data_IF_777034183149
#
_entry.id   IF_777034183149
#
_cell.length_a   1.000
_cell.length_b   1.000
_cell.length_c   1.000
_cell.angle_alpha   90.00
_cell.angle_beta   90.00
_cell.angle_gamma   90.00
#
_symmetry.space_group_name_H-M   'P 1'
#
loop_
_entity.id
_entity.type
_entity.pdbx_description
1 polymer ?
#
# COMPACT_ATOMS: atom_id res chain seq x y z
N UNK A 1 -28.88 70.61 -23.03
CA UNK A 1 -27.77 71.37 -23.01
C UNK A 1 -26.90 70.13 -22.30
N UNK A 2 -25.58 70.18 -23.43
CA UNK A 2 -24.97 69.48 -23.92
C UNK A 2 -23.31 70.12 -23.66
N UNK A 3 -22.61 68.87 -22.86
CA UNK A 3 -20.93 68.89 -22.89
C UNK A 3 -20.51 69.41 -21.99
N UNK A 4 -19.58 68.67 -21.43
CA UNK A 4 -18.31 68.64 -22.56
C UNK A 4 -18.02 66.77 -21.85
N UNK A 5 -16.95 66.35 -22.73
CA UNK A 5 -15.62 65.01 -22.41
C UNK A 5 -14.62 65.33 -21.97
N UNK A 6 -14.00 64.85 -21.06
CA UNK A 6 -12.31 65.10 -20.79
C UNK A 6 -11.74 63.90 -21.10
N UNK A 7 -10.48 64.12 -21.43
CA UNK A 7 -9.45 63.10 -21.84
C UNK A 7 -8.39 62.33 -20.47
N UNK A 8 -8.26 61.11 -21.06
CA UNK A 8 -7.07 60.70 -20.50
C UNK A 8 -6.02 61.01 -19.68
N UNK A 9 -5.45 60.28 -19.06
CA UNK A 9 -3.89 59.65 -19.69
C UNK A 9 -3.99 57.96 -19.38
N UNK A 10 -3.34 57.18 -20.22
CA UNK A 10 -3.20 56.61 -20.24
C UNK A 10 -1.98 55.43 -19.42
N UNK A 11 -2.35 54.55 -18.25
CA UNK A 11 -1.37 53.93 -17.62
C UNK A 11 -0.78 52.92 -18.70
N UNK A 12 0.47 53.00 -18.97
CA UNK A 12 1.67 52.37 -20.18
C UNK A 12 1.59 50.88 -19.00
N UNK A 13 1.49 49.69 -19.22
CA UNK A 13 1.41 48.68 -18.58
C UNK A 13 2.86 47.99 -19.38
N UNK A 14 3.87 48.62 -18.90
CA UNK A 14 5.23 48.08 -19.37
C UNK A 14 5.50 46.44 -19.21
N UNK A 15 5.20 45.70 -20.32
CA UNK A 15 5.39 44.04 -20.02
C UNK A 15 6.67 44.00 -20.04
N UNK A 16 7.08 44.01 -19.05
CA UNK A 16 8.67 43.03 -18.96
C UNK A 16 8.42 42.13 -19.89
N UNK A 17 9.29 41.62 -21.19
CA UNK A 17 9.41 40.63 -22.10
C UNK A 17 10.09 39.54 -20.75
N UNK A 18 9.88 38.76 -19.75
CA UNK A 18 9.95 37.51 -19.61
C UNK A 18 8.73 36.49 -19.69
N UNK A 19 9.46 35.66 -20.41
CA UNK A 19 9.11 34.43 -20.34
C UNK A 19 7.69 33.71 -20.84
N UNK A 20 6.68 35.00 -20.82
CA UNK A 20 5.17 34.56 -20.95
C UNK A 20 4.39 33.88 -22.04
N UNK A 21 5.47 33.61 -23.18
CA UNK A 21 5.22 33.59 -24.47
C UNK A 21 5.38 31.89 -24.20
N UNK A 22 6.03 31.44 -23.53
CA UNK A 22 6.23 29.82 -23.85
C UNK A 22 5.00 29.23 -22.64
N UNK A 23 4.44 29.95 -21.61
CA UNK A 23 3.46 29.26 -21.04
C UNK A 23 2.35 29.60 -22.13
N UNK A 24 1.98 30.97 -22.31
CA UNK A 24 0.88 30.67 -23.55
C UNK A 24 0.71 30.28 -24.46
N UNK A 25 2.25 29.99 -24.93
CA UNK A 25 2.04 28.44 -26.29
C UNK A 25 1.48 26.91 -25.57
N UNK A 26 1.81 26.93 -24.50
CA UNK A 26 1.86 26.17 -23.85
C UNK A 26 0.48 25.42 -23.46
N UNK A 27 -0.46 26.30 -22.84
CA UNK A 27 -1.56 26.29 -22.29
C UNK A 27 -2.60 26.39 -23.67
N UNK A 28 -2.49 27.32 -24.90
CA UNK A 28 -2.79 27.09 -26.22
C UNK A 28 -2.82 25.76 -26.56
N UNK A 29 -1.86 24.99 -26.77
CA UNK A 29 -1.15 23.57 -27.18
C UNK A 29 -2.29 22.62 -26.26
N UNK A 30 -2.67 22.70 -25.62
CA UNK A 30 -2.96 21.59 -24.17
C UNK A 30 -4.57 21.92 -24.52
N UNK A 31 -5.03 23.46 -24.51
CA UNK A 31 -6.57 23.46 -25.24
C UNK A 31 -7.12 23.25 -25.96
N UNK A 32 -6.11 22.42 -27.58
CA UNK A 32 -6.36 22.43 -28.85
C UNK A 32 -7.12 20.45 -28.55
N UNK A 33 -8.29 20.48 -29.17
CA UNK A 33 -8.93 18.99 -28.80
C UNK A 33 -7.56 17.79 -29.27
N UNK A 34 -7.69 16.73 -28.21
CA UNK A 34 -7.05 15.89 -28.66
C UNK A 34 -6.76 15.20 -30.29
N UNK A 35 -6.23 15.37 -31.45
CA UNK A 35 -6.12 14.76 -32.45
C UNK A 35 -6.37 13.59 -32.63
N UNK A 36 -7.17 13.22 -33.45
CA UNK A 36 -7.77 12.04 -33.37
C UNK A 36 -6.63 11.01 -33.80
N UNK A 37 -6.09 9.80 -33.38
CA UNK A 37 -5.44 9.10 -33.94
C UNK A 37 -5.93 7.87 -33.86
N UNK A 38 -6.96 8.29 -33.84
CA UNK A 38 -7.71 6.82 -34.61
C UNK A 38 -7.98 6.57 -36.22
N UNK A 39 -6.61 7.03 -36.52
CA UNK A 39 -6.07 6.79 -38.10
C UNK A 39 -5.64 4.82 -38.01
N UNK A 40 -5.55 4.41 -36.83
CA UNK A 40 -5.22 3.30 -36.43
C UNK A 40 -6.27 2.90 -35.80
N UNK A 41 -6.40 1.94 -36.20
CA UNK A 41 -8.00 0.91 -35.15
C UNK A 41 -7.25 0.25 -34.70
N UNK A 42 -8.02 0.42 -33.38
CA UNK A 42 -7.63 0.45 -31.58
C UNK A 42 -6.77 -1.13 -31.78
N UNK A 43 -5.53 -0.73 -31.58
CA UNK A 43 -4.99 -2.39 -30.91
C UNK A 43 -4.87 -2.81 -29.63
N UNK A 44 -6.83 -3.01 -29.54
CA UNK A 44 -6.91 -3.78 -28.18
C UNK A 44 -7.88 -5.17 -28.86
N UNK A 45 -7.01 -5.39 -29.65
CA UNK A 45 -7.46 -7.26 -29.60
C UNK A 45 -6.54 -7.94 -29.27
N UNK A 46 -6.34 -8.06 -27.82
CA UNK A 46 -5.89 -9.07 -26.86
C UNK A 46 -5.60 -10.46 -27.49
N UNK A 47 -6.43 -10.82 -28.04
CA UNK A 47 -6.28 -12.41 -28.88
C UNK A 47 -7.40 -12.66 -29.74
N UNK A 48 -6.77 -12.74 -31.02
CA UNK A 48 -7.29 -13.68 -31.80
C UNK A 48 -6.43 -13.93 -33.10
N UNK A 49 -5.27 -14.84 -33.04
CA UNK A 49 -4.61 -15.08 -34.04
C UNK A 49 -4.97 -15.85 -34.86
N UNK A 50 -5.77 -15.89 -35.70
CA UNK A 50 -5.79 -16.75 -36.97
C UNK A 50 -4.30 -17.32 -38.09
N UNK A 51 -3.34 -16.78 -36.84
CA UNK A 51 -2.20 -16.85 -37.65
C UNK A 51 -1.32 -17.03 -36.63
N UNK A 52 -0.43 -18.17 -36.28
CA UNK A 52 0.67 -18.18 -35.60
C UNK A 52 1.82 -16.80 -36.07
N UNK A 53 2.31 -16.28 -35.00
CA UNK A 53 3.50 -15.23 -34.74
C UNK A 53 4.57 -16.25 -35.74
N UNK A 54 5.73 -16.09 -36.48
CA UNK A 54 6.92 -16.35 -36.95
C UNK A 54 7.32 -16.96 -35.86
N UNK A 55 7.98 -18.00 -36.00
CA UNK A 55 8.91 -17.98 -34.60
C UNK A 55 9.86 -17.70 -34.81
N UNK A 56 10.08 -16.38 -34.33
CA UNK A 56 11.33 -15.60 -34.25
C UNK A 56 12.63 -16.13 -33.23
N UNK A 57 13.57 -16.81 -33.65
CA UNK A 57 15.00 -17.48 -33.22
C UNK A 57 15.82 -16.28 -32.64
N UNK A 58 14.86 -15.25 -31.81
CA UNK A 58 15.67 -13.64 -31.35
C UNK A 58 15.30 -14.20 -29.85
N UNK A 59 15.92 -13.99 -29.08
CA UNK A 59 15.49 -13.25 -27.57
C UNK A 59 14.15 -12.51 -27.66
N UNK A 60 13.04 -12.93 -27.32
CA UNK A 60 11.82 -12.04 -26.79
C UNK A 60 11.99 -10.79 -26.53
N UNK A 61 11.47 -9.97 -26.03
CA UNK A 61 11.38 -8.41 -25.48
C UNK A 61 12.25 -8.47 -24.65
N UNK A 62 13.70 -7.65 -24.37
CA UNK A 62 13.81 -7.42 -23.01
C UNK A 62 13.03 -6.60 -22.53
N UNK A 63 12.15 -6.59 -20.95
CA UNK A 63 11.37 -6.19 -20.08
C UNK A 63 12.54 -5.49 -19.55
N UNK A 64 12.87 -4.41 -20.19
CA UNK A 64 13.72 -3.36 -19.82
C UNK A 64 12.87 -2.92 -18.56
N UNK A 65 12.86 -2.76 -17.11
CA UNK A 65 12.75 -2.41 -15.83
C UNK A 65 12.98 -1.18 -15.39
N UNK A 66 11.71 -0.08 -15.75
CA UNK A 66 12.35 1.21 -15.53
C UNK A 66 12.67 1.16 -14.02
N UNK A 67 13.53 2.39 -13.81
CA UNK A 67 14.07 3.02 -11.75
C UNK A 67 12.67 2.86 -11.09
N UNK A 68 11.50 3.57 -12.02
CA UNK A 68 10.57 3.45 -10.99
C UNK A 68 10.02 2.29 -10.94
N UNK A 69 9.48 1.49 -11.56
CA UNK A 69 8.92 0.20 -11.33
C UNK A 69 10.11 -0.78 -10.38
N UNK A 70 11.38 -0.65 -10.29
CA UNK A 70 12.25 -1.50 -9.96
C UNK A 70 12.27 -0.73 -8.35
N UNK A 71 11.89 0.41 -8.13
CA UNK A 71 11.39 1.11 -6.78
C UNK A 71 9.90 0.06 -6.34
N UNK A 72 9.16 0.83 -7.38
CA UNK A 72 8.01 0.30 -6.68
C UNK A 72 7.54 -1.45 -6.18
N UNK A 73 8.68 -2.31 -6.82
CA UNK A 73 8.59 -3.74 -7.00
C UNK A 73 9.31 -3.72 -5.11
N UNK A 74 9.83 -3.31 -4.53
CA UNK A 74 10.54 -3.31 -3.25
C UNK A 74 9.61 -3.51 -2.80
N UNK A 75 9.28 -4.15 -1.60
CA UNK A 75 8.66 -4.33 -0.39
C UNK A 75 8.71 -3.22 0.56
N UNK A 76 7.92 -2.84 1.22
CA UNK A 76 7.75 -1.71 1.98
C UNK A 76 8.47 -2.17 3.16
N UNK A 77 9.41 -1.88 3.84
CA UNK A 77 10.48 -1.70 4.92
C UNK A 77 9.73 -1.93 5.89
N UNK A 78 9.51 -2.98 6.76
CA UNK A 78 8.53 -3.08 7.74
C UNK A 78 9.44 -2.42 8.57
N UNK A 79 9.51 -1.42 9.46
CA UNK A 79 10.67 -1.11 10.12
C UNK A 79 10.37 -2.14 11.81
N UNK A 80 11.81 -2.60 11.67
CA UNK A 80 12.04 -3.40 12.87
C UNK A 80 12.16 -2.88 13.99
N UNK A 81 12.52 -1.36 14.11
CA UNK A 81 12.93 -0.20 15.05
C UNK A 81 11.47 -0.27 16.37
N UNK A 82 10.35 -0.38 15.68
CA UNK A 82 9.33 -0.29 16.17
C UNK A 82 9.08 -1.83 17.17
N UNK A 83 9.64 -2.18 18.14
CA UNK A 83 9.32 -3.31 19.19
C UNK A 83 7.80 -2.75 19.59
N UNK A 84 6.65 -3.44 18.60
CA UNK A 84 5.64 -3.71 19.02
C UNK A 84 5.87 -4.23 20.56
N UNK A 85 5.54 -3.88 21.31
CA UNK A 85 5.47 -4.53 22.62
C UNK A 85 4.13 -5.00 22.27
N UNK A 86 3.19 -5.89 22.87
CA UNK A 86 1.65 -6.38 22.27
C UNK A 86 1.21 -5.66 23.23
N UNK A 87 1.64 -5.18 24.26
CA UNK A 87 1.43 -4.42 25.59
C UNK A 87 1.31 -3.01 25.18
N UNK A 88 0.22 -2.29 24.47
CA UNK A 88 0.24 -0.78 24.52
C UNK A 88 -0.66 -0.37 26.06
N UNK A 89 0.59 0.03 26.85
CA UNK A 89 0.30 1.00 28.29
C UNK A 89 -0.98 1.99 27.77
N UNK A 90 -1.54 1.67 27.85
CA UNK A 90 -3.23 2.93 28.81
C UNK A 90 -2.79 3.96 28.82
N UNK A 91 -3.03 4.92 28.69
CA UNK A 91 -2.91 6.23 29.84
C UNK A 91 -3.90 5.95 31.05
N UNK A 92 -3.34 6.94 32.27
CA UNK A 92 -4.52 6.81 33.17
C UNK A 92 -5.70 7.20 33.03
N UNK A 93 -5.64 8.26 32.30
CA UNK A 93 -6.67 9.27 31.85
C UNK A 93 -7.55 8.57 30.66
N UNK A 94 -7.17 7.67 29.78
CA UNK A 94 -7.98 6.94 28.92
C UNK A 94 -8.76 5.82 30.04
N UNK A 95 -7.84 5.44 30.75
CA UNK A 95 -8.76 4.71 31.77
C UNK A 95 -9.90 5.43 33.16
N UNK A 96 -9.44 6.12 33.02
CA UNK A 96 -10.39 7.27 33.99
C UNK A 96 -11.53 7.47 32.46
N UNK A 97 -11.46 7.79 31.92
CA UNK A 97 -12.27 8.24 30.61
C UNK A 97 -13.92 7.51 30.90
N UNK A 98 -15.08 8.58 31.22
CA UNK A 98 -16.46 8.28 30.94
C UNK A 98 -16.71 8.44 29.48
N UNK A 99 -17.46 7.74 29.14
CA UNK A 99 -17.86 8.68 27.33
C UNK A 99 -19.26 9.02 28.39
N UNK A 100 -19.56 10.17 26.80
CA UNK A 100 -20.23 11.02 27.43
C UNK A 100 -21.71 10.25 26.54
N UNK A 101 -22.72 11.01 27.72
CA UNK A 101 -23.86 10.42 27.32
C UNK A 101 -24.45 10.19 26.00
N UNK A 102 -24.10 11.00 24.36
CA UNK A 102 -24.40 11.17 23.29
C UNK A 102 -23.42 10.05 22.71
N UNK A 103 -22.12 9.42 23.30
CA UNK A 103 -21.66 8.02 22.47
C UNK A 103 -22.17 7.16 23.40
N UNK A 104 -22.35 7.19 24.25
CA UNK A 104 -23.56 6.02 25.09
C UNK A 104 -24.90 5.62 24.21
N UNK A 105 -25.24 6.77 23.79
CA UNK A 105 -26.54 6.56 22.50
C UNK A 105 -26.16 5.81 21.48
N UNK A 106 -24.97 6.37 20.67
CA UNK A 106 -24.45 5.75 19.89
C UNK A 106 -23.68 4.84 19.83
N UNK A 107 -23.18 4.10 21.17
CA UNK A 107 -23.21 2.76 21.13
C UNK A 107 -24.35 1.54 20.93
N UNK A 108 -25.32 2.25 21.40
CA UNK A 108 -26.92 1.27 21.58
C UNK A 108 -26.47 0.71 20.06
N UNK A 109 -26.35 -0.55 19.34
CA UNK A 109 -26.49 -1.39 17.96
C UNK A 109 -27.81 -0.36 17.52
N UNK A 110 -28.02 -0.58 16.78
CA UNK A 110 -29.10 -0.11 15.79
C UNK A 110 -29.83 -1.31 16.11
N UNK A 111 -31.44 -1.00 15.91
CA UNK A 111 -32.49 -2.56 15.87
C UNK A 111 -32.45 -3.51 14.86
N UNK A 112 -32.62 -4.32 14.18
CA UNK A 112 -32.45 -4.74 12.78
C UNK A 112 -34.08 -4.37 12.20
N UNK A 113 -34.19 -3.77 11.43
CA UNK A 113 -35.15 -3.62 10.54
C UNK A 113 -36.61 -4.19 11.06
N UNK A 114 -37.64 -3.82 10.78
CA UNK A 114 -38.56 -4.79 11.49
C UNK A 114 -39.03 -6.25 10.70
N UNK A 115 -38.78 -6.43 9.77
CA UNK A 115 -38.49 -7.34 8.78
C UNK A 115 -36.98 -8.32 8.38
N UNK A 116 -35.93 -7.64 9.54
CA UNK A 116 -35.01 -8.27 9.50
C UNK A 116 -34.93 -9.96 9.94
N UNK A 117 -35.21 -11.24 9.20
CA UNK A 117 -34.62 -12.24 9.90
C UNK A 117 -33.66 -12.94 9.78
N UNK A 118 -32.79 -13.06 10.81
CA UNK A 118 -31.21 -14.30 10.04
C UNK A 118 -31.86 -15.20 9.58
N UNK A 119 -30.74 -15.11 8.25
CA UNK A 119 -30.70 -15.53 7.53
C UNK A 119 -31.30 -17.21 7.11
N UNK A 120 -30.62 -17.96 8.25
CA UNK A 120 -30.70 -19.16 8.34
C UNK A 120 -31.54 -19.30 9.93
N UNK A 121 -32.52 -19.44 10.03
CA UNK A 121 -33.50 -20.07 11.94
C UNK A 121 -32.03 -20.47 12.34
N UNK A 122 -32.28 -20.28 13.57
CA UNK A 122 -31.00 -20.94 14.72
C UNK A 122 -31.34 -22.23 14.28
N UNK A 123 -30.27 -23.06 14.22
CA UNK A 123 -30.52 -24.79 13.83
C UNK A 123 -31.56 -25.35 15.18
N UNK A 124 -31.97 -25.95 14.95
CA UNK A 124 -32.96 -26.62 16.02
C UNK A 124 -32.08 -26.90 17.26
N UNK A 125 -33.00 -27.04 18.40
CA UNK A 125 -32.02 -27.42 19.93
C UNK A 125 -31.24 -28.45 19.34
N UNK A 126 -30.31 -28.32 20.14
CA UNK A 126 -28.63 -29.39 19.37
C UNK A 126 -29.33 -30.59 20.59
N UNK A 127 -29.00 -31.96 20.18
CA UNK A 127 -29.62 -32.95 21.32
C UNK A 127 -28.74 -32.69 22.55
N UNK A 128 -29.51 -33.34 23.84
CA UNK A 128 -28.43 -33.33 24.83
C UNK A 128 -27.21 -34.10 24.90
N UNK A 129 -27.08 -35.12 23.87
CA UNK A 129 -26.14 -35.92 23.80
C UNK A 129 -24.77 -34.85 22.83
N UNK A 130 -25.28 -34.07 22.19
CA UNK A 130 -24.63 -32.85 21.68
C UNK A 130 -24.42 -32.21 22.58
N UNK A 131 -24.80 -31.19 23.52
CA UNK A 131 -24.61 -30.18 23.98
C UNK A 131 -23.77 -30.88 25.35
N UNK A 132 -23.77 -32.39 25.80
CA UNK A 132 -22.77 -32.94 26.99
C UNK A 132 -21.91 -33.51 25.92
N UNK A 133 -21.31 -33.24 24.59
CA UNK A 133 -20.42 -34.16 23.97
C UNK A 133 -18.51 -33.90 24.81
N UNK A 134 -17.86 -34.36 25.12
CA UNK A 134 -16.51 -33.98 25.77
C UNK A 134 -15.77 -34.01 24.72
N UNK A 135 -14.96 -33.15 24.64
CA UNK A 135 -14.24 -33.33 22.91
C UNK A 135 -12.63 -34.69 23.63
N UNK A 136 -12.67 -35.58 22.23
CA UNK A 136 -11.61 -36.17 22.67
C UNK A 136 -10.12 -35.90 23.03
N UNK A 137 -9.58 -36.46 23.57
CA UNK A 137 -8.07 -35.99 24.32
C UNK A 137 -6.90 -35.84 22.90
N UNK A 138 -7.46 -36.61 21.74
CA UNK A 138 -6.84 -35.91 20.31
C UNK A 138 -7.21 -34.61 19.74
N UNK A 139 -8.24 -34.41 19.61
CA UNK A 139 -9.14 -33.18 19.14
C UNK A 139 -8.41 -31.67 20.26
N UNK A 140 -8.71 -32.35 21.53
CA UNK A 140 -7.90 -31.31 22.94
C UNK A 140 -5.98 -31.19 22.15
N UNK A 141 -5.36 -32.29 21.97
CA UNK A 141 -3.99 -32.20 21.36
C UNK A 141 -4.34 -31.47 20.17
N UNK A 142 -4.83 -31.22 19.45
CA UNK A 142 -4.58 -30.69 17.87
C UNK A 142 -5.38 -29.31 18.40
N UNK A 143 -5.80 -28.77 19.01
CA UNK A 143 -6.35 -27.38 19.33
C UNK A 143 -5.06 -26.81 19.90
N UNK A 144 -4.22 -27.27 20.83
CA UNK A 144 -3.07 -26.83 21.30
C UNK A 144 -1.96 -26.10 20.24
N UNK A 145 -1.87 -25.10 20.47
CA UNK A 145 -1.31 -23.95 19.68
C UNK A 145 0.12 -24.74 19.57
N UNK A 146 0.87 -24.78 18.27
CA UNK A 146 2.18 -25.25 17.77
C UNK A 146 3.36 -24.39 18.07
N UNK A 147 3.69 -24.84 19.47
CA UNK A 147 4.45 -24.10 20.43
C UNK A 147 5.72 -24.34 18.98
N UNK A 148 6.21 -23.13 18.51
CA UNK A 148 7.02 -22.75 17.92
C UNK A 148 8.54 -22.10 18.81
N UNK A 149 9.51 -23.37 18.22
CA UNK A 149 10.38 -23.79 19.23
C UNK A 149 10.96 -22.24 19.72
N UNK A 150 11.14 -21.27 20.30
CA UNK A 150 11.92 -20.61 20.99
C UNK A 150 13.40 -21.24 21.31
N UNK A 151 14.15 -20.94 20.31
CA UNK A 151 15.51 -21.12 19.85
C UNK A 151 15.85 -19.39 20.43
N UNK A 152 16.63 -19.63 21.58
CA UNK A 152 16.77 -18.83 22.85
C UNK A 152 17.92 -18.54 21.77
N UNK A 153 17.46 -17.03 21.73
CA UNK A 153 18.61 -15.69 21.50
C UNK A 153 19.47 -15.64 22.62
N UNK A 154 20.51 -16.45 23.17
CA UNK A 154 21.23 -16.67 23.68
C UNK A 154 23.25 -15.96 23.00
N UNK A 155 23.33 -15.16 22.99
CA UNK A 155 24.46 -14.14 22.90
C UNK A 155 25.69 -14.32 22.89
N UNK A 156 26.71 -15.63 22.55
CA UNK A 156 27.72 -15.76 22.90
C UNK A 156 28.28 -16.40 21.59
N UNK A 157 29.48 -16.21 20.77
CA UNK A 157 30.79 -16.07 20.66
C UNK A 157 30.73 -17.60 19.43
N UNK A 158 31.56 -16.93 18.14
CA UNK A 158 31.84 -17.86 17.33
C UNK A 158 31.16 -18.48 16.19
N UNK A 159 31.66 -18.00 15.05
CA UNK A 159 31.06 -19.35 14.29
C UNK A 159 31.58 -20.58 13.75
N UNK A 160 31.05 -21.72 14.24
CA UNK A 160 31.85 -23.23 13.92
C UNK A 160 30.44 -23.73 13.11
N UNK A 161 30.57 -24.11 12.08
CA UNK A 161 29.83 -25.17 11.13
C UNK A 161 28.24 -25.25 11.51
N UNK A 162 27.63 -24.55 10.04
CA UNK A 162 25.90 -24.48 10.02
C UNK A 162 26.34 -25.84 9.64
N UNK A 163 25.48 -26.93 10.50
CA UNK A 163 25.05 -28.03 10.23
C UNK A 163 23.95 -27.83 10.12
N UNK A 164 23.47 -27.68 7.87
CA UNK A 164 21.85 -27.41 7.51
C UNK A 164 21.23 -28.51 8.56
N UNK A 165 20.23 -27.71 9.38
CA UNK A 165 19.16 -28.14 9.85
C UNK A 165 18.38 -28.56 8.93
N UNK A 166 17.95 -30.47 8.86
CA UNK A 166 17.27 -31.32 8.13
C UNK A 166 15.93 -30.61 8.24
N UNK A 167 16.01 -30.08 6.81
CA UNK A 167 14.30 -29.92 6.68
C UNK A 167 13.90 -30.54 6.22
N UNK A 168 12.77 -31.02 6.97
CA UNK A 168 11.87 -32.31 7.58
C UNK A 168 11.05 -31.73 5.67
N UNK A 169 11.43 -31.63 4.85
CA UNK A 169 10.76 -32.59 3.35
C UNK A 169 10.07 -33.37 3.57
N UNK A 170 8.51 -32.87 3.58
CA UNK A 170 8.06 -34.46 3.38
C UNK A 170 8.02 -35.53 2.70
N UNK A 171 8.28 -36.79 3.33
CA UNK A 171 8.90 -37.76 2.78
C UNK A 171 8.31 -37.85 1.61
N UNK A 172 7.50 -37.74 1.24
CA UNK A 172 6.67 -37.50 0.03
C UNK A 172 7.15 -36.70 -1.63
N UNK A 173 7.91 -35.75 -0.71
CA UNK A 173 8.33 -34.53 -1.85
C UNK A 173 9.88 -35.35 -2.34
N UNK A 174 10.80 -36.26 -1.30
CA UNK A 174 11.40 -36.23 -1.62
C UNK A 174 11.23 -37.37 -2.98
N UNK A 175 10.40 -38.30 -2.51
CA UNK A 175 10.17 -39.36 -3.43
C UNK A 175 9.78 -38.53 -5.00
N UNK A 176 9.28 -37.52 -5.43
CA UNK A 176 9.08 -37.43 -6.47
C UNK A 176 10.18 -36.84 -6.92
N UNK A 177 11.69 -36.02 -6.41
CA UNK A 177 12.24 -35.87 -7.15
C UNK A 177 13.23 -36.74 -7.85
N UNK A 178 13.69 -36.44 -9.23
CA UNK A 178 13.96 -37.52 -9.77
C UNK A 178 15.65 -37.35 -9.71
N UNK A 179 16.45 -38.09 -9.63
CA UNK A 179 18.03 -38.21 -9.05
C UNK A 179 18.75 -36.84 -10.10
N UNK A 180 17.92 -36.84 -11.05
CA UNK A 180 18.77 -35.38 -11.95
C UNK A 180 18.92 -34.18 -11.69
N UNK A 181 16.93 -34.35 -10.68
CA UNK A 181 17.33 -32.77 -9.85
C UNK A 181 18.34 -32.63 -8.66
N UNK A 182 17.91 -33.80 -8.18
CA UNK A 182 19.07 -33.97 -7.09
C UNK A 182 20.50 -33.87 -6.97
N UNK A 183 21.20 -33.84 -8.00
CA UNK A 183 22.21 -33.69 -8.65
C UNK A 183 22.80 -32.79 -9.92
N UNK A 184 21.74 -31.83 -9.70
CA UNK A 184 21.29 -30.63 -10.58
C UNK A 184 22.32 -29.48 -9.75
N UNK A 185 23.51 -28.73 -10.06
CA UNK A 185 23.96 -27.46 -9.87
C UNK A 185 23.51 -26.02 -10.17
N UNK A 186 22.78 -25.82 -8.95
CA UNK A 186 22.39 -24.58 -9.53
C UNK A 186 23.10 -23.51 -10.76
N UNK A 187 22.28 -22.57 -11.26
CA UNK A 187 22.93 -22.09 -12.54
C UNK A 187 23.97 -20.40 -11.05
N UNK A 188 24.91 -19.90 -11.90
CA UNK A 188 25.67 -19.17 -11.47
C UNK A 188 25.05 -18.19 -10.68
N UNK A 189 24.07 -17.56 -11.65
CA UNK A 189 22.89 -16.50 -10.89
C UNK A 189 22.29 -16.91 -9.95
N UNK A 190 21.50 -18.16 -9.38
CA UNK A 190 21.21 -18.51 -8.41
C UNK A 190 21.79 -18.60 -7.33
N UNK A 191 23.24 -18.89 -7.56
CA UNK A 191 24.18 -18.55 -6.55
C UNK A 191 24.35 -17.21 -5.69
N UNK A 192 24.20 -16.10 -6.80
CA UNK A 192 24.57 -14.92 -6.60
C UNK A 192 23.55 -14.70 -5.85
N UNK A 193 22.02 -15.08 -5.75
CA UNK A 193 20.91 -14.85 -5.77
C UNK A 193 21.15 -15.78 -4.46
N UNK A 194 21.56 -16.12 -3.68
CA UNK A 194 21.19 -17.35 -3.14
C UNK A 194 22.00 -16.21 -1.57
N UNK A 195 23.07 -15.48 -1.87
CA UNK A 195 23.85 -14.93 -1.06
C UNK A 195 23.51 -13.78 -0.33
N UNK A 196 22.73 -13.35 0.76
CA UNK A 196 21.99 -12.13 1.14
C UNK A 196 23.26 -10.79 0.69
N UNK A 197 22.18 -9.50 0.31
CA UNK A 197 22.85 -8.65 0.02
C UNK A 197 23.43 -8.16 1.58
N UNK A 198 24.06 -7.44 1.22
CA UNK A 198 25.01 -6.64 2.67
C UNK A 198 24.14 -4.92 2.34
N UNK A 199 24.03 -4.99 3.74
CA UNK A 199 23.38 -3.17 3.92
C UNK A 199 24.44 -2.85 4.39
N UNK A 200 24.73 -1.69 3.49
CA UNK A 200 25.62 -0.32 3.70
C UNK A 200 24.68 0.63 4.29
N UNK A 201 25.42 0.78 5.67
CA UNK A 201 24.75 1.94 6.36
C UNK A 201 24.58 3.51 5.73
N UNK A 202 23.99 3.69 4.90
CA UNK A 202 23.79 5.09 4.02
C UNK A 202 23.32 6.15 4.55
N UNK A 203 23.11 6.04 6.03
CA UNK A 203 22.06 7.13 6.75
C UNK A 203 22.39 7.30 7.81
N UNK A 204 23.78 7.91 8.02
CA UNK A 204 23.97 8.63 9.18
C UNK A 204 24.04 10.16 8.86
N UNK A 205 22.28 10.47 9.81
CA UNK A 205 22.11 11.98 10.23
C UNK A 205 20.66 12.68 9.71
N UNK A 206 20.41 12.30 9.04
CA UNK A 206 18.45 12.12 8.49
C UNK A 206 17.94 12.16 9.38
N UNK A 207 17.03 13.62 10.01
CA UNK A 207 16.29 13.51 11.56
C UNK A 207 14.80 13.36 10.66
N UNK A 208 13.77 12.56 11.08
CA UNK A 208 12.85 12.58 10.28
C UNK A 208 11.78 13.71 10.22
N UNK A 209 11.86 14.65 11.58
CA UNK A 209 10.88 16.23 11.92
C UNK A 209 11.22 17.48 10.84
N UNK A 210 12.63 16.90 10.35
CA UNK A 210 12.79 18.47 9.14
C UNK A 210 11.93 18.44 7.95
N UNK A 211 10.95 19.65 7.99
CA UNK A 211 10.27 19.99 7.02
C UNK A 211 11.42 20.60 5.80
N UNK A 212 11.02 20.28 4.76
CA UNK A 212 11.62 21.10 3.33
C UNK A 212 11.34 22.09 3.76
N UNK A 213 12.18 23.11 3.18
CA UNK A 213 12.07 24.63 2.95
C UNK A 213 10.95 24.85 1.52
N UNK A 214 10.89 24.05 0.84
CA UNK A 214 9.54 24.13 -0.33
C UNK A 214 8.69 23.42 0.14
N UNK A 215 7.97 22.91 1.13
CA UNK A 215 7.41 22.33 1.72
C UNK A 215 6.37 23.68 2.80
N UNK A 216 7.89 24.26 3.49
CA UNK A 216 7.03 25.70 3.91
C UNK A 216 6.24 26.58 3.11
N UNK A 217 7.22 26.52 1.82
CA UNK A 217 6.88 27.47 0.99
C UNK A 217 5.86 27.49 0.05
N UNK A 218 4.74 26.07 0.10
CA UNK A 218 3.97 25.53 -0.75
C UNK A 218 2.74 26.35 -0.52
N UNK A 219 2.71 27.13 -1.17
CA UNK A 219 0.91 27.69 -1.01
C UNK A 219 -0.28 26.96 -1.47
N UNK A 220 -1.41 26.11 -0.67
CA UNK A 220 -2.53 25.37 -1.10
C UNK A 220 -3.22 26.08 -2.51
N UNK A 221 -3.67 25.25 -2.91
CA UNK A 221 -4.55 26.01 -4.53
C UNK A 221 -5.70 26.66 -4.22
N UNK A 222 -6.03 27.47 -4.71
CA UNK A 222 -7.38 28.36 -4.39
C UNK A 222 -9.00 27.29 -4.00
N UNK A 223 -8.57 25.92 -4.50
CA UNK A 223 -10.08 24.80 -4.31
C UNK A 223 -10.15 24.81 -2.92
N UNK A 224 -8.83 24.24 -2.19
CA UNK A 224 -7.91 23.94 -0.59
C UNK A 224 -8.61 25.06 0.04
N UNK A 225 -8.01 26.25 -0.26
CA UNK A 225 -8.32 27.84 0.60
C UNK A 225 -9.59 27.44 0.45
N UNK A 226 -10.71 27.17 -0.58
CA UNK A 226 -11.81 27.56 -0.29
C UNK A 226 -12.70 26.59 0.78
N UNK A 227 -12.11 25.11 0.54
CA UNK A 227 -12.84 23.93 1.23
C UNK A 227 -12.64 24.55 2.29
N UNK A 228 -11.19 25.04 3.19
CA UNK A 228 -10.94 25.36 4.34
C UNK A 228 -11.95 26.20 5.32
N UNK A 229 -12.46 27.20 4.44
CA UNK A 229 -13.52 28.23 4.93
C UNK A 229 -14.96 27.48 5.53
N UNK A 230 -14.86 27.84 6.51
CA UNK A 230 -16.19 27.10 7.98
C UNK A 230 -17.09 27.28 6.69
N UNK A 231 -18.18 26.10 7.03
CA UNK A 231 -19.24 26.40 6.11
C UNK A 231 -20.37 27.76 6.63
N UNK A 232 -21.44 28.24 6.12
CA UNK A 232 -21.75 29.45 6.06
C UNK A 232 -22.65 29.00 7.70
N UNK A 233 -23.50 27.85 7.75
CA UNK A 233 -24.84 27.26 8.75
C UNK A 233 -23.66 27.60 9.95
N UNK A 234 -22.27 27.43 9.62
CA UNK A 234 -21.35 27.17 11.27
C UNK A 234 -20.83 28.60 11.63
N UNK A 235 -20.75 29.45 11.11
CA UNK A 235 -20.64 30.96 11.29
C UNK A 235 -21.58 31.23 12.34
N UNK A 236 -21.50 31.55 13.81
CA UNK A 236 -22.47 32.13 14.90
C UNK A 236 -22.48 33.82 14.02
N UNK A 237 -24.00 34.23 14.08
CA UNK A 237 -24.00 35.68 13.79
C UNK A 237 -23.21 36.20 14.63
N UNK A 238 -22.40 37.08 14.69
CA UNK A 238 -22.12 38.53 15.45
C UNK A 238 -22.91 39.45 15.81
#
# INVERSE_FOLDING_TARGET
>A
MVAPWSHSPGVHVIFLHIGLDSMAKRIQQLAQPKPNRLRFPDRRSVYWLDKLPPEKSGSITKIDLTPRWQELSRSKKISTQVILDPEWKVSEWALKAVPSLHLCRLAVPRLPAADWRPERPLLAPLSRATQTAVATARICRLAEPRKKLQEAFSSSTKPAAVSSGSSRSSAHIELLASESAQKAKPSPRLQELSTPREKKALYEGFNPYIISRAARSACPSPRVRQLSLPLPRKCSSQ
#
